data_IF_981751304047
#
_entry.id   IF_981751304047
#
_cell.length_a   1.000
_cell.length_b   1.000
_cell.length_c   1.000
_cell.angle_alpha   90.00
_cell.angle_beta   90.00
_cell.angle_gamma   90.00
#
_symmetry.space_group_name_H-M   'P 1'
#
loop_
_entity.id
_entity.type
_entity.pdbx_description
1 polymer ?
#
# COMPACT_ATOMS: atom_id res chain seq x y z
N UNK A 1 7.42 10.30 -17.57
CA UNK A 1 6.17 10.94 -16.98
C UNK A 1 6.30 11.22 -15.41
N UNK A 2 6.51 12.66 -14.61
CA UNK A 2 6.42 12.84 -13.47
C UNK A 2 4.63 12.37 -13.17
N UNK A 3 5.17 11.32 -11.99
CA UNK A 3 3.89 10.75 -11.30
C UNK A 3 3.87 11.94 -9.96
N UNK A 4 2.63 12.70 -10.02
CA UNK A 4 1.90 13.55 -9.53
C UNK A 4 1.67 13.08 -7.87
N UNK A 5 2.14 12.23 -7.42
CA UNK A 5 2.03 11.72 -6.38
C UNK A 5 1.82 12.92 -5.09
N UNK A 6 1.21 12.73 -3.71
CA UNK A 6 1.03 13.49 -2.82
C UNK A 6 2.61 13.60 -1.83
N UNK A 7 3.12 12.32 -1.77
CA UNK A 7 4.23 12.29 -0.91
C UNK A 7 5.13 11.14 -1.26
N UNK A 8 6.58 11.45 -1.17
CA UNK A 8 7.21 10.12 -0.86
C UNK A 8 6.87 8.82 0.29
N UNK A 9 7.41 8.20 0.39
CA UNK A 9 7.40 7.14 1.45
C UNK A 9 8.39 6.77 1.15
N UNK A 10 9.45 6.87 2.45
CA UNK A 10 11.18 6.66 2.36
C UNK A 10 11.33 6.14 3.79
N UNK A 11 11.77 4.84 3.93
CA UNK A 11 12.17 3.95 4.71
C UNK A 11 13.87 3.76 5.19
N UNK A 12 14.45 4.40 6.15
CA UNK A 12 15.84 4.22 6.08
C UNK A 12 15.99 3.31 7.62
N UNK A 13 16.89 2.76 7.29
CA UNK A 13 17.59 1.94 8.79
C UNK A 13 18.70 2.72 9.51
N UNK A 14 18.72 3.20 10.39
CA UNK A 14 19.95 3.96 11.20
C UNK A 14 20.53 2.73 11.41
N UNK A 15 20.96 1.89 11.41
CA UNK A 15 21.92 0.76 12.02
C UNK A 15 22.97 0.77 10.78
N UNK A 16 22.36 0.98 9.45
CA UNK A 16 22.89 0.74 8.04
C UNK A 16 23.92 2.28 8.01
N UNK A 17 25.13 2.00 6.85
CA UNK A 17 25.85 3.18 6.95
C UNK A 17 24.63 4.90 5.81
N UNK A 18 24.65 5.49 6.13
CA UNK A 18 24.22 6.75 5.72
C UNK A 18 24.65 6.93 4.72
N UNK A 19 24.17 7.42 3.68
CA UNK A 19 24.37 7.94 2.15
C UNK A 19 23.79 9.38 1.92
N UNK A 20 24.21 10.08 1.54
CA UNK A 20 23.68 11.80 0.84
C UNK A 20 23.08 11.03 -0.34
N UNK A 21 21.85 11.49 -0.25
CA UNK A 21 20.93 11.38 -1.72
C UNK A 21 20.35 12.68 -2.19
N UNK A 22 21.12 13.50 -2.87
CA UNK A 22 20.77 15.11 -2.49
C UNK A 22 19.78 15.66 -3.67
N UNK A 23 19.26 14.43 -4.41
CA UNK A 23 18.34 14.75 -5.62
C UNK A 23 16.84 14.06 -5.81
N UNK A 24 16.93 13.24 -4.60
CA UNK A 24 15.40 12.36 -4.26
C UNK A 24 14.04 12.71 -3.66
N UNK A 25 14.56 14.05 -2.96
CA UNK A 25 13.25 14.25 -2.67
C UNK A 25 12.47 15.80 -3.22
N UNK A 26 11.21 15.45 -4.27
CA UNK A 26 10.62 16.51 -4.97
C UNK A 26 9.31 16.99 -4.63
N UNK A 27 9.07 15.89 -3.59
CA UNK A 27 7.54 15.48 -3.18
C UNK A 27 8.02 15.62 -1.69
N UNK A 28 6.59 16.51 -0.64
CA UNK A 28 6.80 16.30 1.10
C UNK A 28 6.75 14.62 1.48
N UNK A 29 8.19 14.24 2.32
CA UNK A 29 8.19 13.28 2.72
C UNK A 29 7.72 12.59 3.91
N UNK A 30 7.50 11.65 4.11
CA UNK A 30 6.95 10.35 5.13
C UNK A 30 7.72 9.84 5.09
N UNK A 31 8.97 10.40 6.21
CA UNK A 31 10.35 9.44 6.76
C UNK A 31 9.70 8.49 7.66
N UNK A 32 10.29 7.20 7.32
CA UNK A 32 10.25 5.77 8.21
C UNK A 32 11.97 5.99 8.91
N UNK A 33 12.25 6.16 10.32
CA UNK A 33 13.35 6.02 10.83
C UNK A 33 13.36 4.68 11.57
N UNK A 34 13.90 3.33 11.25
CA UNK A 34 13.93 2.38 11.73
C UNK A 34 15.41 2.64 12.43
N UNK A 35 15.60 2.13 14.36
CA UNK A 35 16.08 2.39 15.29
C UNK A 35 16.57 1.33 15.65
N UNK A 36 17.63 1.50 16.36
CA UNK A 36 18.48 0.43 17.40
C UNK A 36 17.61 1.36 19.08
N UNK A 37 16.96 0.52 19.35
CA UNK A 37 16.08 0.97 20.65
C UNK A 37 16.92 0.89 21.93
N UNK A 38 18.68 0.53 21.62
CA UNK A 38 19.34 -0.02 23.18
C UNK A 38 20.38 1.61 23.18
N UNK A 39 19.81 2.76 21.42
CA UNK A 39 20.56 3.79 21.90
C UNK A 39 19.99 4.61 22.63
N UNK A 40 20.22 5.79 23.15
CA UNK A 40 20.16 6.72 23.31
C UNK A 40 18.92 7.60 22.93
N UNK A 41 17.48 7.76 23.26
CA UNK A 41 16.57 8.48 22.67
C UNK A 41 17.09 10.07 22.18
N UNK A 42 17.77 10.44 22.61
CA UNK A 42 18.37 12.29 22.03
C UNK A 42 19.21 11.86 21.15
N UNK A 43 20.51 11.30 21.16
CA UNK A 43 21.19 10.69 20.14
C UNK A 43 20.41 9.96 19.17
N UNK A 44 19.06 9.40 19.00
CA UNK A 44 18.45 8.84 17.51
C UNK A 44 17.87 10.29 17.09
N UNK A 45 17.47 11.01 17.93
CA UNK A 45 17.04 12.11 16.83
C UNK A 45 17.68 13.22 16.89
N UNK A 46 19.31 13.17 17.14
CA UNK A 46 19.94 14.11 16.52
C UNK A 46 20.53 13.40 15.28
N UNK A 47 20.50 11.99 14.87
CA UNK A 47 20.67 10.76 14.13
C UNK A 47 20.09 11.26 12.67
N UNK A 48 18.65 11.45 13.06
CA UNK A 48 17.71 11.85 12.39
C UNK A 48 17.57 13.17 11.98
N UNK A 49 18.17 13.89 12.36
CA UNK A 49 18.34 15.25 12.26
C UNK A 49 19.33 16.14 11.53
N UNK A 50 20.38 15.09 11.62
CA UNK A 50 21.67 14.90 10.68
C UNK A 50 21.35 14.37 9.37
N UNK A 51 20.84 13.37 9.75
CA UNK A 51 19.81 12.66 8.12
C UNK A 51 19.18 13.79 7.46
N UNK A 52 18.88 14.20 8.00
CA UNK A 52 17.60 15.06 7.28
C UNK A 52 19.03 16.55 6.57
N UNK A 53 19.34 17.09 7.58
CA UNK A 53 20.27 18.07 6.76
C UNK A 53 21.12 17.89 5.58
N UNK A 54 21.95 16.19 5.77
CA UNK A 54 22.60 15.74 4.66
C UNK A 54 21.61 15.88 3.52
N UNK A 55 20.40 15.40 3.70
CA UNK A 55 19.03 14.79 2.66
C UNK A 55 18.39 16.07 2.47
N UNK A 56 18.55 17.55 2.29
CA UNK A 56 17.29 18.33 1.97
C UNK A 56 15.99 17.55 1.35
N UNK A 57 15.11 17.93 1.85
CA UNK A 57 13.78 17.08 2.05
C UNK A 57 12.49 17.80 2.70
N UNK A 58 11.44 18.26 2.63
CA UNK A 58 10.46 18.50 3.09
C UNK A 58 9.83 17.64 3.81
N UNK A 59 10.37 17.24 4.91
CA UNK A 59 9.66 16.41 5.76
C UNK A 59 7.71 16.79 6.50
N UNK A 60 6.96 15.55 6.26
CA UNK A 60 6.03 16.23 6.60
C UNK A 60 5.75 14.87 7.94
N UNK A 61 6.21 14.00 7.25
CA UNK A 61 5.51 12.94 8.92
C UNK A 61 6.39 12.41 8.81
N UNK A 62 6.73 11.69 10.23
CA UNK A 62 7.68 10.84 10.37
C UNK A 62 7.24 9.76 11.94
N UNK A 63 7.88 8.56 11.26
CA UNK A 63 7.71 7.44 11.90
C UNK A 63 8.92 7.17 12.73
N UNK A 64 9.08 6.73 14.22
CA UNK A 64 10.32 6.06 14.40
C UNK A 64 9.80 5.27 14.97
N UNK A 65 10.59 4.24 14.10
CA UNK A 65 10.19 2.85 14.27
C UNK A 65 11.44 1.33 15.40
N UNK A 66 11.25 1.32 16.67
CA UNK A 66 12.50 0.73 16.95
C UNK A 66 12.55 -0.49 15.81
N UNK A 67 13.66 -1.13 15.82
CA UNK A 67 13.64 -2.50 15.05
C UNK A 67 13.39 -3.83 15.56
N UNK A 68 13.25 -3.53 16.90
CA UNK A 68 12.49 -4.74 17.33
C UNK A 68 11.15 -5.19 17.48
N UNK A 69 10.73 -4.26 17.06
CA UNK A 69 8.65 -4.44 16.63
C UNK A 69 8.40 -4.74 15.61
N UNK A 70 9.84 -4.58 14.32
CA UNK A 70 9.61 -5.51 12.93
C UNK A 70 9.42 -6.98 13.68
N UNK A 71 9.43 -7.46 14.55
CA UNK A 71 9.28 -8.76 15.05
C UNK A 71 8.07 -9.50 15.72
N UNK A 72 7.17 -10.41 14.87
CA UNK A 72 6.58 -10.84 15.77
C UNK A 72 7.00 -11.35 16.63
N UNK A 73 5.71 -11.07 18.08
CA UNK A 73 6.26 -11.70 19.37
C UNK A 73 4.56 -12.33 19.38
N UNK A 74 4.58 -13.56 19.71
CA UNK A 74 3.59 -14.41 19.50
C UNK A 74 2.78 -13.73 21.36
N UNK A 75 1.28 -14.18 21.29
CA UNK A 75 0.35 -13.80 22.35
C UNK A 75 1.35 -14.13 23.93
N UNK A 76 2.03 -15.55 23.75
CA UNK A 76 2.38 -16.17 24.46
C UNK A 76 4.13 -15.69 25.15
N UNK A 77 4.79 -15.11 24.52
CA UNK A 77 5.96 -14.65 23.98
C UNK A 77 5.90 -13.37 25.19
N UNK A 78 6.93 -12.95 25.65
CA UNK A 78 7.53 -11.93 26.20
C UNK A 78 8.21 -10.60 25.05
N UNK A 79 7.31 -9.78 25.98
CA UNK A 79 8.10 -8.48 24.76
C UNK A 79 9.12 -8.17 24.98
N UNK A 80 10.07 -7.71 24.29
CA UNK A 80 11.37 -7.05 24.63
C UNK A 80 10.75 -6.10 26.03
N UNK A 81 12.13 -5.77 26.60
CA UNK A 81 12.34 -4.38 27.75
C UNK A 81 12.65 -3.32 26.53
N UNK A 82 11.93 -2.59 26.05
CA UNK A 82 12.43 -1.07 25.08
C UNK A 82 11.36 -0.44 25.82
N UNK A 83 12.09 1.16 25.83
CA UNK A 83 11.78 2.39 25.73
C UNK A 83 10.18 2.16 25.56
N UNK A 84 9.23 2.95 25.87
CA UNK A 84 7.65 3.18 25.29
C UNK A 84 7.58 3.57 24.50
N UNK A 85 6.63 3.34 23.15
CA UNK A 85 6.29 3.97 22.30
C UNK A 85 6.49 5.48 22.18
N UNK A 86 5.80 5.97 23.10
CA UNK A 86 5.33 7.10 23.42
C UNK A 86 6.88 8.04 23.89
N UNK A 87 7.56 7.75 24.28
CA UNK A 87 8.65 8.33 24.77
C UNK A 87 9.47 8.52 23.58
N UNK A 88 9.65 7.63 22.40
CA UNK A 88 9.77 8.23 21.16
C UNK A 88 9.13 9.14 20.53
N UNK A 89 7.70 9.55 20.61
CA UNK A 89 7.04 10.26 19.85
C UNK A 89 6.89 11.46 20.21
N UNK A 90 7.02 11.54 22.04
CA UNK A 90 7.62 12.77 22.59
C UNK A 90 8.83 13.38 22.18
N UNK A 91 9.58 12.36 22.01
CA UNK A 91 10.93 12.74 21.62
C UNK A 91 11.05 13.78 20.44
N UNK A 92 10.48 13.23 19.34
CA UNK A 92 10.05 13.52 17.75
C UNK A 92 9.45 15.10 18.09
N UNK A 93 8.06 15.14 18.44
CA UNK A 93 7.72 16.18 19.05
C UNK A 93 8.38 17.12 18.90
N UNK A 94 9.55 16.87 19.83
CA UNK A 94 9.97 17.88 20.73
C UNK A 94 11.01 18.40 19.53
N UNK A 95 11.54 17.54 18.70
CA UNK A 95 12.67 17.55 17.78
C UNK A 95 12.47 18.46 16.83
N UNK A 96 11.41 18.23 16.23
CA UNK A 96 10.39 18.22 14.92
C UNK A 96 8.93 18.52 15.22
N UNK A 97 8.72 20.06 15.55
CA UNK A 97 7.61 20.55 15.94
C UNK A 97 6.46 20.66 14.83
N UNK A 98 6.77 20.53 14.08
CA UNK A 98 6.01 20.97 12.77
C UNK A 98 5.71 19.74 11.99
N UNK A 99 6.32 18.54 12.72
CA UNK A 99 6.24 17.52 11.86
C UNK A 99 5.21 16.90 12.47
N UNK A 100 4.14 16.29 11.09
CA UNK A 100 3.50 15.08 12.21
C UNK A 100 3.98 14.03 12.38
N UNK A 101 3.42 13.36 13.56
CA UNK A 101 4.53 12.34 14.84
C UNK A 101 3.76 10.64 14.20
N UNK A 102 4.19 10.03 13.54
CA UNK A 102 3.10 9.00 13.49
C UNK A 102 3.72 8.03 14.03
N UNK A 103 2.75 6.70 14.33
CA UNK A 103 3.06 6.04 15.28
C UNK A 103 3.06 4.44 14.57
N UNK A 104 3.09 3.41 15.42
CA UNK A 104 2.44 2.15 14.62
C UNK A 104 4.22 1.15 13.88
N UNK A 105 3.89 0.49 12.97
CA UNK A 105 5.34 -0.24 12.37
C UNK A 105 4.79 -0.15 10.71
N UNK A 106 6.05 -1.17 10.39
CA UNK A 106 6.28 -1.30 9.16
C UNK A 106 6.06 -2.45 8.44
N UNK A 107 5.66 -3.52 9.30
CA UNK A 107 5.22 -4.78 9.29
C UNK A 107 3.80 -4.79 8.88
N UNK A 108 2.60 -6.55 9.28
CA UNK A 108 1.84 -6.47 9.18
C UNK A 108 1.08 -5.79 10.57
N UNK A 109 -1.04 -5.51 9.67
CA UNK A 109 -1.15 -5.40 11.35
C UNK A 109 -1.03 -6.31 12.56
N UNK A 110 -0.87 -7.32 12.26
CA UNK A 110 -1.10 -8.54 13.42
C UNK A 110 0.50 -7.83 14.74
N UNK A 111 1.37 -7.73 14.09
CA UNK A 111 2.14 -6.81 14.54
C UNK A 111 1.94 -5.88 15.38
N UNK A 112 0.89 -4.75 14.65
CA UNK A 112 0.40 -3.41 15.54
C UNK A 112 -0.21 -3.88 16.15
N UNK A 113 -1.71 -4.92 15.92
CA UNK A 113 -2.47 -5.53 16.76
C UNK A 113 -1.68 -5.87 18.21
N UNK A 114 -0.64 -6.37 18.52
CA UNK A 114 -0.87 -7.14 19.64
C UNK A 114 0.22 -6.01 20.58
N UNK A 115 1.16 -4.93 19.39
CA UNK A 115 1.75 -3.79 20.26
C UNK A 115 0.59 -2.43 19.91
N UNK A 116 -0.45 -2.49 20.17
CA UNK A 116 -1.14 -1.20 19.96
C UNK A 116 0.09 0.45 20.17
N UNK A 117 -0.22 1.37 19.67
CA UNK A 117 0.56 2.37 20.11
C UNK A 117 -0.52 3.31 21.25
N UNK A 118 0.12 3.93 22.26
CA UNK A 118 -0.03 4.51 23.12
C UNK A 118 0.73 6.01 23.07
N UNK A 119 0.03 7.16 23.81
CA UNK A 119 0.79 8.02 23.81
C UNK A 119 -0.27 9.15 22.89
N UNK A 120 0.43 10.48 22.82
CA UNK A 120 0.08 11.57 21.69
C UNK A 120 0.73 11.27 20.30
N UNK A 121 0.34 10.91 19.42
CA UNK A 121 0.36 10.99 17.98
C UNK A 121 0.04 11.63 17.08
N UNK A 122 -0.25 11.62 15.50
CA UNK A 122 -0.97 12.38 14.75
C UNK A 122 -1.23 11.57 13.20
N UNK A 123 -0.96 10.48 13.96
CA UNK A 123 -1.73 9.01 13.30
C UNK A 123 -0.81 7.66 12.86
N UNK A 124 -1.64 6.58 12.22
CA UNK A 124 -1.42 5.16 12.91
C UNK A 124 -0.62 4.96 11.16
N UNK A 125 0.26 3.53 11.38
CA UNK A 125 0.86 3.09 10.31
C UNK A 125 0.88 1.60 10.32
N UNK A 126 0.93 0.65 9.46
CA UNK A 126 0.88 -0.38 9.09
C UNK A 126 1.02 -0.68 7.89
N UNK A 127 1.57 -2.17 7.16
CA UNK A 127 1.88 -2.54 6.21
C UNK A 127 0.62 -3.81 5.43
N UNK A 128 0.81 -4.10 4.22
CA UNK A 128 -0.11 -5.04 4.07
C UNK A 128 0.63 -6.09 2.74
N UNK A 129 1.08 -7.56 3.47
CA UNK A 129 1.02 -8.48 2.18
C UNK A 129 0.64 -9.38 2.07
N UNK A 130 0.14 -10.28 1.30
CA UNK A 130 -0.60 -11.65 1.16
C UNK A 130 0.33 -12.76 1.70
N UNK A 131 1.67 -12.57 1.21
CA UNK A 131 2.36 -13.89 1.43
C UNK A 131 2.89 -14.31 2.73
N UNK A 132 2.41 -13.71 3.61
CA UNK A 132 2.69 -14.39 4.93
C UNK A 132 3.00 -16.11 5.77
N UNK A 133 2.08 -16.41 4.85
CA UNK A 133 1.67 -17.87 5.41
C UNK A 133 1.13 -18.69 4.18
N UNK A 134 0.42 -18.06 3.58
CA UNK A 134 0.06 -18.44 2.14
C UNK A 134 0.27 -17.80 0.60
N UNK A 135 1.44 -18.62 -0.03
CA UNK A 135 1.86 -17.92 -1.54
C UNK A 135 1.19 -18.79 -2.72
N UNK A 136 -0.17 -19.26 -2.09
CA UNK A 136 -1.11 -20.03 -3.24
C UNK A 136 -2.01 -18.74 -4.20
N UNK A 137 -2.41 -18.90 -5.16
CA UNK A 137 -2.87 -17.74 -5.75
C UNK A 137 -4.32 -17.80 -5.15
N UNK A 138 -4.49 -19.12 -4.32
CA UNK A 138 -6.20 -18.99 -3.49
C UNK A 138 -5.61 -17.99 -2.47
N UNK A 139 -4.73 -18.14 -1.25
CA UNK A 139 -4.42 -17.53 0.01
C UNK A 139 -4.48 -16.09 -0.56
N UNK A 140 -3.73 -15.55 -1.59
CA UNK A 140 -3.33 -14.37 -2.07
C UNK A 140 -4.86 -13.55 -2.57
N UNK A 141 -5.70 -14.41 -3.31
CA UNK A 141 -6.77 -13.54 -3.81
C UNK A 141 -7.89 -13.72 -2.62
N UNK A 142 -7.93 -14.33 -1.68
CA UNK A 142 -8.43 -14.19 -0.51
C UNK A 142 -8.27 -13.13 0.59
N UNK A 143 -7.04 -12.73 0.58
CA UNK A 143 -6.72 -11.43 1.57
C UNK A 143 -7.35 -10.00 1.64
N UNK A 144 -8.09 -9.53 0.35
CA UNK A 144 -8.51 -8.94 0.44
C UNK A 144 -9.77 -8.97 1.80
N UNK A 145 -10.25 -10.01 1.77
CA UNK A 145 -11.29 -10.12 2.41
C UNK A 145 -11.58 -10.07 3.90
N UNK A 146 -10.20 -10.26 4.63
CA UNK A 146 -9.40 -9.49 6.04
C UNK A 146 -9.39 -8.37 5.85
N UNK A 147 -9.53 -7.70 5.07
CA UNK A 147 -9.17 -6.24 5.70
C UNK A 147 -10.26 -5.20 6.05
N UNK A 148 -11.30 -5.79 5.61
CA UNK A 148 -12.79 -5.03 6.55
C UNK A 148 -12.61 -5.67 7.67
N UNK A 149 -12.57 -6.60 8.38
CA UNK A 149 -12.24 -7.03 9.59
C UNK A 149 -10.95 -5.98 10.78
N UNK A 150 -9.94 -6.33 9.52
CA UNK A 150 -8.65 -5.04 10.18
C UNK A 150 -9.20 -3.91 9.88
N UNK A 151 -9.62 -2.87 9.46
CA UNK A 151 -10.09 -1.61 9.18
C UNK A 151 -11.58 -1.36 10.67
N UNK A 152 -12.40 -2.34 10.60
CA UNK A 152 -13.04 -2.48 11.92
C UNK A 152 -12.01 -2.17 13.02
N UNK A 153 -10.71 -3.22 13.33
CA UNK A 153 -10.16 -3.58 14.42
C UNK A 153 -9.62 -1.92 14.48
N UNK A 154 -8.77 -1.33 13.43
CA UNK A 154 -8.02 -0.16 13.61
C UNK A 154 -9.30 1.13 13.83
N UNK A 155 -10.08 1.02 13.38
CA UNK A 155 -11.17 2.23 14.11
C UNK A 155 -11.48 2.24 15.53
N UNK A 156 -10.93 0.73 16.29
CA UNK A 156 -11.45 0.63 17.87
C UNK A 156 -10.53 0.79 18.52
N UNK A 157 -9.50 1.81 17.68
CA UNK A 157 -8.25 2.23 18.72
C UNK A 157 -7.23 3.61 18.10
N UNK A 158 -7.83 3.85 17.13
CA UNK A 158 -6.91 4.98 16.40
C UNK A 158 -7.52 6.10 16.65
N UNK A 159 -8.92 6.15 17.64
CA UNK A 159 -9.41 7.56 18.10
C UNK A 159 -9.41 8.71 16.94
N UNK A 160 -10.10 8.19 15.47
CA UNK A 160 -10.46 9.21 14.98
C UNK A 160 -8.97 9.75 13.98
N UNK A 161 -7.92 9.27 14.79
CA UNK A 161 -6.72 9.67 13.63
C UNK A 161 -5.76 9.10 12.97
N UNK A 162 -5.57 10.13 11.46
CA UNK A 162 -5.19 9.37 10.38
C UNK A 162 -4.59 8.31 10.39
N UNK A 163 -5.03 6.85 9.86
CA UNK A 163 -4.06 5.64 9.10
C UNK A 163 -3.36 5.91 7.83
N UNK A 164 -2.59 5.34 7.81
CA UNK A 164 -1.74 5.06 6.64
C UNK A 164 -1.36 3.59 6.93
N UNK A 165 -1.85 3.44 5.45
CA UNK A 165 -1.45 1.57 4.80
C UNK A 165 -0.84 1.82 3.89
N UNK A 166 0.54 0.91 4.24
CA UNK A 166 1.82 1.26 3.52
C UNK A 166 2.84 0.84 3.98
N UNK A 167 4.15 0.05 3.21
CA UNK A 167 3.84 -0.35 1.91
C UNK A 167 2.71 -1.63 1.83
N UNK A 168 2.39 -1.72 0.26
CA UNK A 168 1.72 -2.60 0.05
C UNK A 168 1.98 -3.25 -0.88
N UNK A 169 2.37 -4.45 -1.01
CA UNK A 169 3.01 -5.24 -1.86
C UNK A 169 2.86 -6.50 -1.69
N UNK A 170 2.85 -7.64 -3.00
CA UNK A 170 2.84 -8.74 -2.88
C UNK A 170 3.72 -9.22 -2.47
N UNK A 171 4.68 -8.99 -2.71
CA UNK A 171 6.26 -9.47 -1.85
C UNK A 171 6.50 -8.81 -0.77
N UNK A 172 7.11 -9.22 0.16
CA UNK A 172 7.32 -8.80 1.82
C UNK A 172 8.44 -7.90 1.92
N UNK A 173 8.30 -7.02 2.27
CA UNK A 173 9.63 -5.75 2.83
C UNK A 173 10.36 -6.45 4.63
N UNK A 174 9.74 -7.10 4.92
CA UNK A 174 10.65 -7.52 6.29
C UNK A 174 10.01 -9.02 6.60
N UNK A 175 10.32 -9.60 7.06
CA UNK A 175 10.43 -10.84 7.95
C UNK A 175 9.93 -11.01 9.40
N UNK A 176 8.78 -10.71 9.74
CA UNK A 176 8.42 -10.58 11.34
C UNK A 176 9.10 -11.77 12.29
N UNK A 177 9.60 -12.80 11.19
CA UNK A 177 9.75 -14.31 11.95
C UNK A 177 11.18 -13.96 11.87
N UNK A 178 12.22 -13.92 11.46
CA UNK A 178 13.62 -13.81 11.28
C UNK A 178 14.23 -12.45 11.02
N UNK A 179 15.69 -12.67 10.59
CA UNK A 179 16.62 -11.12 10.08
C UNK A 179 16.17 -11.26 8.41
N UNK A 180 15.97 -12.22 8.18
CA UNK A 180 16.06 -12.34 6.64
C UNK A 180 14.72 -12.42 5.55
N UNK A 181 14.27 -12.25 4.68
CA UNK A 181 13.25 -12.81 3.70
C UNK A 181 14.13 -13.91 3.02
N UNK A 182 12.77 -14.82 2.75
CA UNK A 182 13.17 -16.51 2.02
C UNK A 182 14.01 -15.10 0.54
N UNK A 183 15.07 -16.29 0.17
CA UNK A 183 15.65 -16.44 -1.20
C UNK A 183 14.76 -16.49 -2.37
N UNK A 184 14.40 -16.18 -3.06
CA UNK A 184 13.84 -16.49 -4.60
C UNK A 184 14.36 -16.51 -5.69
N UNK A 185 15.38 -17.05 -6.00
CA UNK A 185 16.29 -16.89 -7.09
C UNK A 185 15.51 -17.65 -8.37
N UNK A 186 14.46 -18.58 -8.02
CA UNK A 186 13.60 -19.49 -8.83
C UNK A 186 12.52 -18.69 -9.30
N UNK A 187 12.08 -17.42 -8.93
CA UNK A 187 10.92 -16.56 -8.68
C UNK A 187 9.43 -17.31 -9.02
N UNK A 188 9.59 -18.62 -8.20
CA UNK A 188 8.49 -19.10 -7.34
C UNK A 188 7.31 -18.67 -6.73
N UNK A 189 6.10 -18.92 -6.50
CA UNK A 189 5.54 -18.72 -5.41
C UNK A 189 6.18 -19.27 -3.88
N UNK A 190 6.71 -18.03 -2.96
CA UNK A 190 7.21 -18.38 -2.05
C UNK A 190 6.38 -17.74 -0.93
N UNK A 191 6.13 -18.29 0.31
CA UNK A 191 5.91 -17.23 1.34
C UNK A 191 7.67 -16.96 2.15
N UNK A 192 6.91 -15.49 1.96
CA UNK A 192 8.14 -14.50 3.17
C UNK A 192 8.97 -14.14 2.24
N UNK A 193 8.99 -14.14 0.73
CA UNK A 193 9.99 -13.65 0.06
C UNK A 193 9.37 -12.24 -0.68
N UNK A 194 10.72 -11.47 -1.17
CA UNK A 194 10.94 -10.11 -1.04
C UNK A 194 10.09 -10.00 -2.64
N UNK A 195 10.63 -11.24 -3.67
CA UNK A 195 10.23 -11.40 -5.23
C UNK A 195 9.14 -12.26 -5.81
N UNK A 196 8.16 -11.61 -5.80
CA UNK A 196 6.78 -12.43 -6.02
C UNK A 196 6.94 -12.45 -7.21
N UNK A 197 6.25 -13.66 -8.51
CA UNK A 197 6.42 -13.39 -9.95
C UNK A 197 5.50 -12.83 -10.39
N UNK A 198 4.47 -13.28 -9.60
CA UNK A 198 2.94 -12.62 -9.78
C UNK A 198 2.54 -11.05 -10.00
N UNK A 199 3.89 -10.19 -9.45
CA UNK A 199 3.88 -8.52 -9.42
C UNK A 199 3.95 -8.23 -11.07
N UNK A 200 4.09 -8.50 -11.78
CA UNK A 200 4.25 -8.69 -13.33
C UNK A 200 3.21 -9.35 -14.18
N UNK A 201 2.18 -9.84 -13.22
CA UNK A 201 0.80 -9.99 -13.81
C UNK A 201 -0.36 -9.47 -13.48
N UNK A 202 -2.05 -9.97 -14.77
CA UNK A 202 -3.01 -8.88 -13.45
C UNK A 202 -3.83 -9.63 -12.55
N UNK A 203 -2.95 -10.80 -11.92
CA UNK A 203 -3.38 -10.76 -10.84
C UNK A 203 -3.12 -10.03 -9.61
N UNK A 204 -1.91 -8.93 -9.64
CA UNK A 204 -1.26 -8.10 -8.78
C UNK A 204 -1.91 -7.17 -9.11
N UNK A 205 -2.80 -6.51 -10.42
CA UNK A 205 -3.34 -5.23 -10.65
C UNK A 205 -4.60 -5.69 -9.59
N UNK A 206 -4.95 -6.64 -10.06
CA UNK A 206 -6.75 -7.48 -9.65
C UNK A 206 -6.69 -7.40 -8.10
N UNK A 207 -5.40 -8.39 -7.73
CA UNK A 207 -5.61 -8.15 -6.29
C UNK A 207 -4.98 -6.71 -5.57
N UNK A 208 -4.48 -5.45 -6.28
CA UNK A 208 -4.48 -4.45 -5.67
C UNK A 208 -5.65 -3.49 -5.92
N UNK A 209 -6.45 -3.61 -7.03
CA UNK A 209 -7.57 -3.02 -6.52
C UNK A 209 -8.98 -3.19 -5.69
N UNK A 210 -8.66 -4.58 -5.31
CA UNK A 210 -9.69 -5.15 -4.19
C UNK A 210 -8.82 -4.88 -3.33
N UNK A 211 -7.77 -4.78 -2.69
CA UNK A 211 -7.24 -4.07 -1.44
C UNK A 211 -7.53 -3.06 -1.78
N UNK A 212 -7.41 -1.73 -2.23
CA UNK A 212 -7.53 -0.71 -1.98
C UNK A 212 -8.85 -0.21 -2.00
N UNK A 213 -10.07 -1.03 -2.73
CA UNK A 213 -11.12 -1.32 -2.52
C UNK A 213 -11.70 -1.38 -1.12
N UNK A 214 -11.20 -2.22 -0.01
CA UNK A 214 -11.23 -2.89 0.70
C UNK A 214 -11.11 -2.21 2.14
N UNK A 215 -9.98 -1.23 1.85
CA UNK A 215 -9.01 -0.38 2.63
C UNK A 215 -9.78 1.26 3.04
N UNK A 216 -10.35 1.30 1.90
CA UNK A 216 -11.01 2.81 2.10
C UNK A 216 -12.14 3.33 3.27
N UNK A 217 -11.68 3.69 3.94
CA UNK A 217 -12.83 3.80 5.93
C UNK A 217 -12.71 5.26 5.82
N UNK A 218 -13.48 6.04 7.28
CA UNK A 218 -13.22 7.10 7.57
C UNK A 218 -11.52 7.82 7.51
N UNK A 219 -10.98 6.76 8.54
CA UNK A 219 -9.86 7.36 8.76
C UNK A 219 -8.85 7.03 8.10
N UNK A 220 -8.97 6.05 6.75
CA UNK A 220 -7.86 5.84 5.59
C UNK A 220 -7.30 7.25 5.29
N UNK A 221 -6.21 7.84 5.53
CA UNK A 221 -5.70 9.40 4.67
C UNK A 221 -4.94 8.85 3.53
N UNK A 222 -3.98 7.69 4.11
CA UNK A 222 -2.64 7.93 2.94
C UNK A 222 -2.84 6.39 3.01
N UNK A 223 -2.05 6.06 2.09
CA UNK A 223 -1.87 4.75 1.14
C UNK A 223 -0.77 4.50 0.68
N UNK A 224 0.24 3.61 0.44
CA UNK A 224 1.38 3.69 -0.38
C UNK A 224 1.42 1.95 -1.11
N UNK A 225 1.29 2.26 -2.17
CA UNK A 225 2.03 0.60 -2.93
C UNK A 225 2.85 0.65 -3.82
N UNK A 226 3.48 -0.11 -3.73
CA UNK A 226 4.83 -1.04 -4.71
C UNK A 226 5.78 0.66 -4.23
N UNK A 227 6.54 0.26 -4.76
CA UNK A 227 8.27 1.37 -5.23
C UNK A 227 7.88 2.41 -6.79
N UNK A 228 8.70 2.67 -6.76
CA UNK A 228 8.74 3.57 -8.57
C UNK A 228 10.20 2.34 -8.99
N UNK A 229 10.84 1.75 -8.47
CA UNK A 229 11.42 0.42 -9.28
C UNK A 229 11.77 -0.30 -8.62
N UNK A 230 12.60 -1.29 -9.10
CA UNK A 230 13.01 -2.49 -7.64
C UNK A 230 12.16 -3.47 -7.99
N UNK A 231 12.32 -4.69 -6.74
CA UNK A 231 11.43 -5.96 -7.33
C UNK A 231 9.90 -5.34 -7.32
N UNK A 232 9.88 -4.44 -6.28
CA UNK A 232 8.26 -3.67 -5.75
C UNK A 232 7.97 -2.40 -7.00
N UNK A 233 8.69 -2.19 -7.92
CA UNK A 233 8.45 -1.03 -8.60
C UNK A 233 7.20 -1.42 -9.26
N UNK A 234 6.82 -0.28 -9.76
CA UNK A 234 5.54 0.28 -10.59
C UNK A 234 6.32 0.31 -12.15
N UNK A 235 7.68 0.32 -12.47
CA UNK A 235 8.36 -0.02 -13.39
C UNK A 235 9.58 -0.37 -13.04
N UNK A 236 10.00 -1.30 -14.33
CA UNK A 236 11.01 -2.36 -14.64
C UNK A 236 12.33 -1.43 -14.58
N UNK A 237 13.37 -1.71 -14.57
CA UNK A 237 14.50 -0.73 -14.27
C UNK A 237 14.97 -0.71 -15.59
N UNK A 238 14.29 -0.84 -16.81
CA UNK A 238 14.66 -0.04 -18.20
C UNK A 238 13.03 0.30 -18.47
N UNK A 239 12.45 0.72 -17.40
CA UNK A 239 11.36 1.86 -17.32
C UNK A 239 10.39 1.21 -18.24
N UNK A 240 9.58 0.10 -18.52
CA UNK A 240 9.08 -0.18 -18.90
C UNK A 240 7.53 -0.42 -17.80
N UNK A 241 6.71 -0.51 -18.40
CA UNK A 241 5.42 -0.09 -17.21
C UNK A 241 4.75 -1.40 -16.71
N UNK A 242 4.39 -1.50 -15.35
CA UNK A 242 4.22 -2.84 -14.77
C UNK A 242 2.42 -2.97 -14.81
N UNK A 243 1.80 -3.53 -14.81
CA UNK A 243 0.66 -3.47 -14.21
C UNK A 243 0.10 -2.86 -13.31
N UNK A 244 0.72 -2.56 -12.67
CA UNK A 244 0.32 -1.52 -11.11
C UNK A 244 0.61 0.11 -11.23
N UNK A 245 1.43 0.07 -12.47
CA UNK A 245 1.31 1.57 -12.97
C UNK A 245 0.17 2.32 -13.58
N UNK A 246 -1.18 1.28 -14.09
CA UNK A 246 -2.02 1.83 -14.17
C UNK A 246 -2.77 1.70 -13.47
N UNK A 247 -2.79 1.33 -12.53
CA UNK A 247 -3.74 1.59 -11.50
C UNK A 247 -2.95 2.93 -10.70
N UNK A 248 -2.06 3.39 -10.56
CA UNK A 248 -1.56 4.84 -10.46
C UNK A 248 -2.09 5.94 -11.28
N UNK A 249 -1.81 5.50 -12.92
CA UNK A 249 -2.74 6.45 -13.65
C UNK A 249 -3.95 6.73 -13.09
N UNK A 250 -4.60 5.57 -12.59
CA UNK A 250 -6.26 6.06 -12.85
C UNK A 250 -6.64 6.12 -11.14
N UNK A 251 -5.88 6.22 -10.47
CA UNK A 251 -5.85 7.02 -8.95
C UNK A 251 -5.58 8.46 -8.80
N UNK A 252 -4.56 8.97 -10.15
CA UNK A 252 -4.29 10.19 -9.97
C UNK A 252 -5.10 10.80 -11.34
N UNK A 253 -5.62 10.39 -12.20
CA UNK A 253 -6.44 10.86 -12.88
C UNK A 253 -7.70 11.04 -11.92
N UNK A 254 -8.27 9.89 -10.93
CA UNK A 254 -9.52 10.55 -9.86
C UNK A 254 -8.90 10.95 -8.82
N UNK A 255 -7.93 11.85 -8.48
CA UNK A 255 -7.31 12.49 -7.46
C UNK A 255 -8.63 13.83 -6.96
N UNK A 256 -9.13 13.96 -7.60
CA UNK A 256 -10.30 15.12 -6.98
C UNK A 256 -11.34 14.62 -6.97
N UNK A 257 -11.76 13.27 -7.42
CA UNK A 257 -13.20 12.90 -7.07
C UNK A 257 -13.36 12.39 -5.70
N UNK A 258 -15.24 12.16 -5.47
CA UNK A 258 -15.21 11.41 -4.23
C UNK A 258 -15.32 10.19 -4.65
N UNK A 259 -14.87 9.38 -3.72
CA UNK A 259 -14.50 7.89 -3.64
C UNK A 259 -15.23 6.76 -2.94
N UNK A 260 -16.16 6.02 -3.63
CA UNK A 260 -17.01 5.41 -2.63
C UNK A 260 -16.43 3.80 -2.88
N UNK A 261 -16.60 3.19 -1.67
CA UNK A 261 -16.78 1.60 -1.92
C UNK A 261 -17.80 1.17 -2.66
N UNK A 262 -17.74 0.22 -3.66
CA UNK A 262 -18.83 -0.49 -4.07
C UNK A 262 -18.95 -1.70 -3.04
N UNK A 263 -20.68 -2.08 -3.48
CA UNK A 263 -21.11 -3.97 -2.92
C UNK A 263 -20.04 -4.63 -3.37
N UNK A 264 -19.27 -5.95 -2.64
CA UNK A 264 -18.83 -6.61 -3.10
C UNK A 264 -19.89 -7.39 -3.79
N UNK A 265 -19.59 -8.05 -5.70
CA UNK A 265 -20.70 -9.26 -5.66
C UNK A 265 -19.50 -10.53 -6.19
N UNK A 266 -19.74 -11.64 -5.38
CA UNK A 266 -18.68 -12.72 -5.42
C UNK A 266 -17.65 -12.68 -5.28
N UNK A 267 -16.29 -12.36 -6.57
CA UNK A 267 -15.13 -11.88 -6.17
C UNK A 267 -15.11 -10.46 -7.44
N UNK A 268 -15.72 -10.19 -7.24
CA UNK A 268 -16.04 -8.78 -7.74
C UNK A 268 -15.80 -7.79 -6.79
N UNK A 269 -14.84 -6.89 -6.59
CA UNK A 269 -14.35 -5.85 -6.12
C UNK A 269 -13.93 -4.20 -6.82
N UNK A 270 -14.60 -3.65 -6.31
CA UNK A 270 -14.69 -2.66 -6.58
C UNK A 270 -14.80 -0.69 -6.21
N UNK A 271 -14.64 0.22 -6.76
CA UNK A 271 -14.61 1.35 -6.28
C UNK A 271 -15.62 1.96 -7.53
N UNK A 272 -16.45 3.21 -6.53
CA UNK A 272 -16.94 3.99 -7.45
C UNK A 272 -16.65 5.30 -7.44
N UNK A 273 -16.28 6.45 -7.96
CA UNK A 273 -15.84 7.33 -8.55
C UNK A 273 -16.88 8.22 -9.07
N UNK A 274 -17.28 9.89 -8.36
CA UNK A 274 -18.12 10.75 -8.66
C UNK A 274 -16.56 12.32 -9.10
N UNK A 275 -17.06 12.30 -10.43
CA UNK A 275 -16.37 13.43 -10.74
C UNK A 275 -16.98 13.89 -12.24
N UNK A 276 -16.93 15.12 -11.77
CA UNK A 276 -17.52 16.11 -12.67
C UNK A 276 -19.23 15.90 -13.36
N UNK A 277 -20.00 15.44 -12.20
CA UNK A 277 -21.00 14.64 -12.76
C UNK A 277 -21.17 13.15 -13.17
N UNK A 278 -20.24 12.70 -13.48
CA UNK A 278 -20.01 11.46 -14.42
C UNK A 278 -19.69 10.50 -13.22
N UNK A 279 -19.97 9.64 -13.31
CA UNK A 279 -19.85 7.91 -12.67
C UNK A 279 -18.97 7.27 -12.79
N UNK A 280 -18.18 7.03 -12.28
CA UNK A 280 -17.06 5.88 -13.08
C UNK A 280 -17.03 4.60 -11.90
N UNK A 281 -16.94 3.56 -12.30
CA UNK A 281 -16.64 2.69 -11.69
C UNK A 281 -15.40 1.70 -12.03
N UNK A 282 -14.26 1.16 -11.22
CA UNK A 282 -13.03 0.33 -11.08
C UNK A 282 -13.70 -0.95 -10.82
N UNK A 283 -13.85 -1.69 -11.41
CA UNK A 283 -14.13 -3.09 -11.04
C UNK A 283 -13.21 -4.09 -11.30
N UNK A 284 -12.84 -5.13 -10.62
CA UNK A 284 -11.68 -6.38 -10.77
C UNK A 284 -12.44 -7.20 -9.93
N UNK A 285 -12.17 -8.47 -11.05
CA UNK A 285 -12.00 -9.77 -10.56
C UNK A 285 -11.09 -10.09 -10.33
N UNK A 286 -11.50 -10.66 -8.69
CA UNK A 286 -9.90 -11.12 -8.00
C UNK A 286 -10.21 -12.14 -7.77
N UNK A 287 -10.53 -13.21 -8.44
CA UNK A 287 -10.48 -14.83 -8.49
C UNK A 287 -9.91 -15.33 -10.28
N UNK A 288 -9.68 -16.67 -9.78
CA UNK A 288 -9.35 -17.20 -10.89
C UNK A 288 -10.44 -18.14 -12.17
N UNK A 289 -11.85 -17.82 -11.57
CA UNK A 289 -13.41 -18.06 -12.20
C UNK A 289 -13.89 -17.06 -12.77
N UNK A 290 -14.38 -17.28 -14.20
CA UNK A 290 -15.26 -16.09 -14.82
C UNK A 290 -16.12 -15.69 -13.88
N UNK A 291 -16.48 -14.46 -13.58
CA UNK A 291 -17.62 -13.76 -13.14
C UNK A 291 -18.75 -12.94 -13.88
N UNK A 292 -19.87 -12.95 -13.56
CA UNK A 292 -20.64 -12.00 -13.99
C UNK A 292 -21.73 -11.13 -13.14
N UNK A 293 -21.56 -9.77 -13.76
CA UNK A 293 -22.76 -8.84 -12.56
C UNK A 293 -23.45 -7.86 -13.67
N UNK A 294 -24.54 -7.27 -13.03
CA UNK A 294 -25.36 -6.33 -13.71
C UNK A 294 -25.12 -5.52 -12.53
N UNK A 295 -25.14 -4.16 -13.41
CA UNK A 295 -25.43 -2.86 -12.87
C UNK A 295 -26.61 -2.34 -12.88
N UNK A 296 -27.44 -1.69 -12.21
CA UNK A 296 -28.14 -1.25 -11.84
C UNK A 296 -28.71 0.19 -12.11
N UNK A 297 -28.27 0.29 -13.28
CA UNK A 297 -28.45 1.73 -13.64
C UNK A 297 -28.82 1.69 -14.82
N UNK A 298 -30.32 2.75 -15.41
CA UNK A 298 -30.96 2.59 -16.50
C UNK A 298 -30.17 3.34 -17.37
N UNK A 299 -29.31 4.00 -17.62
CA UNK A 299 -27.96 4.92 -17.93
C UNK A 299 -27.57 4.25 -18.96
N UNK A 300 -27.09 4.52 -20.43
CA UNK A 300 -25.87 4.29 -20.93
C UNK A 300 -25.07 3.97 -20.56
N UNK A 301 -24.01 3.10 -20.67
CA UNK A 301 -22.76 2.79 -19.96
C UNK A 301 -21.76 2.12 -21.62
N UNK A 302 -20.05 3.16 -20.87
CA UNK A 302 -19.49 2.74 -21.39
C UNK A 302 -18.21 2.20 -20.79
N UNK A 303 -17.49 0.93 -21.57
CA UNK A 303 -16.61 0.24 -20.96
C UNK A 303 -14.86 0.22 -21.67
N UNK A 304 -14.00 -0.10 -20.41
CA UNK A 304 -12.44 -0.38 -21.11
C UNK A 304 -12.12 -1.19 -19.89
N UNK A 305 -11.51 -2.25 -20.85
CA UNK A 305 -11.15 -3.10 -19.68
C UNK A 305 -9.62 -3.82 -19.75
N UNK A 306 -9.09 -4.51 -19.41
CA UNK A 306 -7.95 -4.87 -18.92
C UNK A 306 -8.23 -6.43 -18.46
N UNK A 307 -7.03 -7.36 -19.50
CA UNK A 307 -7.61 -8.55 -19.39
C UNK A 307 -6.54 -9.72 -20.28
N UNK A 308 -6.07 -10.81 -20.04
CA UNK A 308 -5.28 -12.15 -20.83
C UNK A 308 -5.34 -11.52 -21.86
N UNK A 309 -6.43 -11.18 -22.80
CA UNK A 309 -6.33 -10.77 -24.12
C UNK A 309 -5.78 -9.57 -24.82
N UNK A 310 -5.32 -9.06 -23.95
CA UNK A 310 -4.83 -7.26 -24.21
C UNK A 310 -3.64 -6.80 -23.34
N UNK A 311 -3.15 -7.71 -22.79
CA UNK A 311 -2.10 -7.75 -21.52
C UNK A 311 -1.18 -7.08 -22.32
N UNK A 312 -0.81 -8.08 -23.25
CA UNK A 312 0.29 -7.84 -24.31
C UNK A 312 0.20 -6.19 -24.96
N UNK A 313 -0.55 -5.29 -24.72
CA UNK A 313 -0.54 -4.17 -25.35
C UNK A 313 -0.12 -3.28 -23.98
N UNK A 314 0.05 -3.67 -23.20
CA UNK A 314 1.16 -2.95 -21.35
C UNK A 314 2.42 -2.60 -21.79
N UNK A 315 3.09 -4.08 -22.60
CA UNK A 315 4.56 -3.94 -22.62
C UNK A 315 4.45 -2.70 -23.90
N UNK A 316 4.16 -2.68 -24.61
CA UNK A 316 4.28 -1.41 -25.72
C UNK A 316 3.65 -0.11 -25.48
N UNK A 317 3.25 0.26 -24.40
CA UNK A 317 3.05 1.14 -23.51
C UNK A 317 1.56 1.61 -24.62
N UNK A 318 0.80 0.71 -25.34
CA UNK A 318 0.10 1.15 -26.39
C UNK A 318 -2.01 0.96 -25.48
N UNK A 319 -1.64 0.68 -24.17
CA UNK A 319 -2.81 0.39 -23.16
C UNK A 319 -3.22 1.62 -22.62
N UNK A 320 -4.75 1.99 -22.33
CA UNK A 320 -5.41 2.97 -21.70
C UNK A 320 -6.44 2.87 -21.32
N UNK A 321 -7.06 2.81 -20.20
CA UNK A 321 -8.28 2.59 -19.61
C UNK A 321 -9.39 3.92 -19.66
N UNK A 322 -8.72 4.91 -20.75
CA UNK A 322 -9.48 6.25 -21.03
C UNK A 322 -10.58 5.45 -22.77
N UNK A 323 -9.64 4.41 -23.27
CA UNK A 323 -10.68 4.13 -24.17
C UNK A 323 -11.75 2.95 -24.26
N UNK A 324 -12.67 4.43 -24.10
CA UNK A 324 -13.91 3.22 -24.05
C UNK A 324 -14.74 3.15 -25.09
N UNK A 325 -15.40 1.94 -24.90
CA UNK A 325 -16.25 1.41 -26.00
C UNK A 325 -17.85 1.04 -25.28
N UNK A 326 -19.05 1.58 -26.20
CA UNK A 326 -20.27 1.57 -25.27
C UNK A 326 -20.64 0.04 -25.02
N UNK A 327 -21.18 -0.27 -23.79
CA UNK A 327 -21.62 -1.85 -22.98
C UNK A 327 -23.50 -1.74 -22.56
N UNK A 328 -23.38 -2.26 -23.02
CA UNK A 328 -24.80 -2.57 -21.82
C UNK A 328 -24.52 -2.75 -20.55
N UNK A 329 -25.33 -3.01 -19.64
CA UNK A 329 -25.11 -3.10 -17.95
C UNK A 329 -24.80 -4.80 -17.50
N UNK A 330 -25.12 -5.67 -18.62
CA UNK A 330 -24.69 -6.61 -18.24
C UNK A 330 -23.25 -7.01 -18.60
N UNK A 331 -22.25 -7.50 -17.36
CA UNK A 331 -20.68 -7.56 -17.51
C UNK A 331 -20.39 -9.01 -17.31
N UNK A 332 -19.49 -9.73 -17.97
CA UNK A 332 -18.89 -10.46 -18.08
C UNK A 332 -17.08 -10.29 -17.88
N UNK A 333 -16.74 -10.91 -16.26
CA UNK A 333 -15.37 -10.84 -16.45
C UNK A 333 -14.59 -11.70 -16.40
N UNK A 334 -13.77 -12.10 -17.41
CA UNK A 334 -12.89 -12.88 -17.06
C UNK A 334 -11.71 -13.39 -15.80
N UNK A 335 -11.08 -14.24 -15.61
CA UNK A 335 -9.93 -14.25 -14.45
C UNK A 335 -9.01 -13.09 -14.81
N UNK A 336 -9.01 -12.23 -13.32
CA UNK A 336 -8.31 -11.50 -13.03
C UNK A 336 -8.69 -9.99 -13.99
N UNK A 337 -9.87 -10.26 -14.55
CA UNK A 337 -10.01 -8.75 -15.60
C UNK A 337 -10.38 -7.50 -14.76
N UNK A 338 -9.94 -6.44 -14.91
CA UNK A 338 -10.11 -5.03 -14.64
C UNK A 338 -10.98 -4.25 -15.48
N UNK A 339 -11.87 -3.73 -15.14
CA UNK A 339 -12.79 -2.42 -15.92
C UNK A 339 -12.78 -1.45 -15.43
N UNK A 340 -12.81 -0.55 -16.17
CA UNK A 340 -13.81 1.08 -16.10
C UNK A 340 -14.67 1.23 -16.31
N UNK A 341 -15.95 1.35 -15.96
CA UNK A 341 -16.86 1.55 -16.61
C UNK A 341 -17.44 2.84 -16.16
N UNK A 342 -17.59 4.01 -17.51
CA UNK A 342 -18.32 5.19 -17.34
C UNK A 342 -19.62 5.40 -17.40
N UNK A 343 -20.42 5.70 -16.73
CA UNK A 343 -21.97 5.98 -17.15
C UNK A 343 -22.16 7.00 -17.05
N UNK A 344 -23.33 7.46 -18.30
CA UNK A 344 -23.93 8.60 -18.42
C UNK A 344 -25.35 8.68 -18.58
#
# INVERSE_FOLDING_TARGET
KNFDVDFIYHIIDFEKPIHSNKNLFNKPVYLVALIDHRKNINKIMSDIKEYIELNPMYLDKLLVCPKIYLNSFQPAGEWPTVPSLSAYYKAAKSYFPQVRIFSGMVTNFTELNRKRPDGDFDGINFSFTPIVHDASDYGVLDTPNSLEYIMNTVETFSNDTPVHIGPITLGMHFNPYGEKLADNLNKIRLEMAENDPRHDSLLSLSWSVAVFSQIISKNTEYVTFASMKGVHGIFTDDNQKRPLCYLYELLLYFKNSKIFKTKKIKSIFGLKFLMNEEIFYLLANSSTNQQVMTLDEKLLTRQSHLNESNFSKINDNNFSFFNFEDSGNDFSFEPYEIKLIKVK
#
